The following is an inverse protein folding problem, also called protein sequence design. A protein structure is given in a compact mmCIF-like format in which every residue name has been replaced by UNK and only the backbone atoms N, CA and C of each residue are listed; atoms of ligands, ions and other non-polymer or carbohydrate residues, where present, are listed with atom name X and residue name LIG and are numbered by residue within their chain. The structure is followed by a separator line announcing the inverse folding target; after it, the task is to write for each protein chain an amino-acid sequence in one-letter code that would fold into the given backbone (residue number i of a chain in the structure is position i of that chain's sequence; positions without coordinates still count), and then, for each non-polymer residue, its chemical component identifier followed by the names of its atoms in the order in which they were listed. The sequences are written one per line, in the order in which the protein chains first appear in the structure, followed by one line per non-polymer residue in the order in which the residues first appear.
data_IF_076708320315
#
_entry.id   IF_076708320315
#
_cell.length_a   1.000
_cell.length_b   1.000
_cell.length_c   1.000
_cell.angle_alpha   90.00
_cell.angle_beta   90.00
_cell.angle_gamma   90.00
#
_symmetry.space_group_name_H-M   'P 1'
#
loop_
_entity.id
_entity.type
_entity.pdbx_description
1 polymer ?
#
# COMPACT_ATOMS: atom_id res chain seq x y z
N UNK A 1 -36.98 -1.51 -0.29
CA UNK A 1 -36.14 -1.67 0.47
C UNK A 1 -35.16 -2.22 0.34
N UNK A 2 -34.31 -2.67 -0.15
CA UNK A 2 -32.91 -3.33 -0.27
C UNK A 2 -32.29 -4.16 0.49
N UNK A 3 -32.71 -4.57 1.36
CA UNK A 3 -32.03 -5.26 2.92
C UNK A 3 -31.25 -5.98 2.13
N UNK A 4 -29.59 -5.17 1.97
CA UNK A 4 -28.43 -6.29 1.84
C UNK A 4 -28.41 -6.70 2.98
N UNK A 5 -28.52 -8.38 3.53
CA UNK A 5 -27.93 -8.90 4.03
C UNK A 5 -26.74 -9.10 4.20
N UNK A 6 -26.73 -8.74 5.29
CA UNK A 6 -24.80 -7.92 6.05
C UNK A 6 -24.71 -9.26 6.74
N UNK A 7 -24.27 -10.74 5.88
CA UNK A 7 -24.38 -11.89 7.23
C UNK A 7 -23.54 -11.21 8.00
N UNK A 8 -23.94 -12.06 8.95
CA UNK A 8 -23.08 -11.08 10.11
C UNK A 8 -21.84 -12.85 9.89
N UNK A 9 -20.68 -12.34 9.67
CA UNK A 9 -19.29 -12.70 9.44
C UNK A 9 -18.79 -13.07 10.66
N UNK A 10 -18.54 -14.62 10.94
CA UNK A 10 -18.17 -14.56 12.41
C UNK A 10 -16.68 -14.26 12.62
N UNK A 11 -16.88 -14.03 13.86
CA UNK A 11 -15.35 -12.83 14.31
C UNK A 11 -14.14 -13.69 13.91
N UNK A 12 -14.25 -15.12 13.90
CA UNK A 12 -13.09 -16.04 13.69
C UNK A 12 -12.67 -16.14 12.31
N UNK A 13 -13.36 -16.38 11.45
CA UNK A 13 -13.24 -15.78 10.03
C UNK A 13 -13.15 -14.34 9.58
N UNK A 14 -13.36 -13.54 10.22
CA UNK A 14 -12.93 -11.87 10.23
C UNK A 14 -11.05 -12.12 10.13
N UNK A 15 -11.28 -12.23 11.18
CA UNK A 15 -9.82 -12.09 11.90
C UNK A 15 -8.64 -12.92 10.91
N UNK A 16 -8.95 -14.18 10.08
CA UNK A 16 -8.11 -15.25 9.17
C UNK A 16 -7.97 -14.46 8.18
N UNK A 17 -9.32 -13.85 7.45
CA UNK A 17 -9.26 -12.82 6.31
C UNK A 17 -8.63 -11.45 6.26
N UNK A 18 -9.15 -10.95 7.75
CA UNK A 18 -7.39 -9.72 8.00
C UNK A 18 -6.48 -9.97 7.84
N UNK A 19 -5.93 -11.18 8.27
CA UNK A 19 -4.44 -11.45 7.89
C UNK A 19 -4.28 -11.84 6.88
N UNK A 20 -4.81 -12.82 5.71
CA UNK A 20 -4.37 -12.66 4.78
C UNK A 20 -4.37 -11.42 3.63
N UNK A 21 -5.66 -10.66 3.91
CA UNK A 21 -5.65 -9.19 3.07
C UNK A 21 -3.92 -8.73 3.72
N UNK A 22 -3.50 -8.83 4.90
CA UNK A 22 -2.70 -7.53 5.54
C UNK A 22 -1.30 -8.77 4.73
N UNK A 23 -0.97 -9.36 4.92
CA UNK A 23 0.15 -10.70 4.08
C UNK A 23 0.21 -9.93 2.61
N UNK A 24 -1.34 -9.93 1.47
CA UNK A 24 -1.38 -9.21 0.26
C UNK A 24 -0.97 -8.09 0.11
N UNK A 25 -1.12 -7.32 1.01
CA UNK A 25 -0.89 -6.08 0.76
C UNK A 25 0.55 -5.69 1.13
N UNK A 26 1.19 -6.38 2.18
CA UNK A 26 2.90 -6.46 2.47
C UNK A 26 3.69 -7.16 1.40
N UNK A 27 3.10 -7.85 0.52
CA UNK A 27 3.60 -8.15 -0.89
C UNK A 27 3.24 -7.13 -1.77
N UNK A 28 2.39 -6.00 -1.76
CA UNK A 28 1.97 -5.35 -3.12
C UNK A 28 3.61 -4.68 -2.70
N UNK A 29 3.52 -3.97 -1.39
CA UNK A 29 4.45 -2.99 -0.93
C UNK A 29 5.29 -3.15 -1.48
N UNK A 30 6.13 -4.24 -1.21
CA UNK A 30 7.58 -5.07 -1.56
C UNK A 30 7.41 -4.88 -3.15
N UNK A 31 6.82 -5.00 -3.71
CA UNK A 31 6.90 -4.96 -5.09
C UNK A 31 6.63 -3.56 -5.49
N UNK A 32 6.43 -2.76 -5.19
CA UNK A 32 6.19 -1.40 -5.00
C UNK A 32 7.75 -0.63 -5.07
N UNK A 33 8.14 -1.52 -3.69
CA UNK A 33 9.17 -0.93 -3.50
C UNK A 33 10.32 -1.03 -4.22
N UNK A 34 10.34 -2.32 -4.78
CA UNK A 34 11.34 -2.82 -5.70
C UNK A 34 11.35 -1.98 -7.36
N UNK A 35 9.69 -1.74 -7.99
CA UNK A 35 9.60 -1.00 -9.01
C UNK A 35 10.18 0.70 -8.78
N UNK A 36 9.90 1.09 -7.47
CA UNK A 36 10.68 2.68 -7.29
C UNK A 36 11.69 2.45 -7.07
N UNK A 37 12.70 1.44 -6.80
CA UNK A 37 14.44 1.21 -7.10
C UNK A 37 14.75 1.18 -8.76
N UNK A 38 14.05 0.23 -9.09
CA UNK A 38 14.28 0.13 -10.88
C UNK A 38 13.97 1.61 -11.20
N UNK A 39 12.84 2.44 -11.03
CA UNK A 39 12.62 3.58 -12.10
C UNK A 39 13.17 4.98 -11.09
N UNK A 40 13.74 4.66 -10.29
CA UNK A 40 14.96 5.86 -9.67
C UNK A 40 16.28 5.19 -10.15
N UNK A 41 16.63 4.19 -10.64
CA UNK A 41 17.71 4.03 -11.19
C UNK A 41 17.95 4.02 -12.67
N UNK A 42 16.73 4.06 -13.33
CA UNK A 42 16.24 4.48 -14.89
C UNK A 42 16.66 5.65 -14.78
N UNK A 43 15.97 7.01 -14.01
CA UNK A 43 15.87 8.28 -13.64
C UNK A 43 17.35 8.87 -13.73
N UNK A 44 18.15 7.97 -12.88
CA UNK A 44 19.48 8.29 -12.83
C UNK A 44 20.23 8.13 -14.05
N UNK A 45 19.82 6.76 -14.69
CA UNK A 45 20.81 6.41 -16.30
C UNK A 45 19.96 7.86 -17.58
N UNK A 46 19.04 7.49 -17.46
CA UNK A 46 18.54 8.75 -18.39
C UNK A 46 19.00 10.54 -18.38
N UNK A 47 19.13 10.91 -17.06
CA UNK A 47 19.99 11.69 -16.82
C UNK A 47 21.50 11.79 -17.59
N UNK A 48 22.18 11.09 -17.26
CA UNK A 48 23.50 10.91 -18.56
C UNK A 48 23.38 11.41 -19.70
N UNK A 49 22.00 10.88 -19.90
CA UNK A 49 22.06 10.69 -21.62
C UNK A 49 21.63 12.29 -22.01
N UNK A 50 21.12 13.25 -21.27
CA UNK A 50 20.58 14.33 -21.77
C UNK A 50 19.44 14.68 -22.37
N UNK A 51 18.10 13.75 -22.34
CA UNK A 51 17.13 13.54 -22.97
C UNK A 51 16.14 14.31 -22.57
N UNK A 52 16.03 15.56 -21.70
CA UNK A 52 14.59 16.16 -20.93
C UNK A 52 13.42 15.80 -21.22
N UNK A 53 12.80 15.09 -22.11
CA UNK A 53 11.70 14.70 -21.92
C UNK A 53 11.37 13.21 -21.76
N UNK A 54 12.76 12.27 -21.70
CA UNK A 54 12.53 10.92 -21.32
C UNK A 54 12.90 11.10 -19.81
N UNK A 55 13.75 12.29 -19.43
CA UNK A 55 14.21 12.59 -18.41
C UNK A 55 12.72 12.69 -17.03
N UNK A 56 12.30 13.75 -17.88
CA UNK A 56 10.80 14.15 -17.02
C UNK A 56 9.89 12.84 -17.03
N UNK A 57 9.91 12.02 -18.08
CA UNK A 57 8.81 10.78 -17.95
C UNK A 57 9.73 9.69 -17.21
N UNK A 58 10.75 9.89 -16.72
CA UNK A 58 11.51 8.75 -15.88
C UNK A 58 11.13 9.06 -14.21
N UNK A 59 10.96 10.60 -14.20
CA UNK A 59 10.62 11.41 -12.31
C UNK A 59 9.38 10.62 -12.33
N UNK A 60 8.43 11.65 -13.65
CA UNK A 60 7.28 10.89 -12.95
C UNK A 60 6.71 9.61 -12.53
N UNK A 61 7.38 8.47 -13.39
CA UNK A 61 7.71 7.27 -12.85
C UNK A 61 7.56 6.84 -11.21
N UNK A 62 9.05 7.65 -11.45
CA UNK A 62 9.67 7.26 -9.58
C UNK A 62 8.15 8.45 -8.98
N UNK A 63 7.62 9.45 -8.89
CA UNK A 63 6.69 9.95 -8.30
C UNK A 63 5.84 9.57 -8.08
N UNK A 64 5.22 8.62 -9.30
CA UNK A 64 4.09 7.71 -9.11
C UNK A 64 4.22 6.48 -8.18
N UNK A 65 5.20 5.63 -7.92
CA UNK A 65 5.94 4.94 -6.86
C UNK A 65 5.52 5.51 -5.48
N UNK A 66 6.42 6.75 -5.31
CA UNK A 66 6.58 7.38 -4.08
C UNK A 66 4.96 8.13 -3.47
N UNK A 67 4.22 8.47 -4.64
CA UNK A 67 2.92 8.44 -4.47
C UNK A 67 2.04 7.01 -3.57
N UNK A 68 2.34 6.11 -4.37
CA UNK A 68 1.69 4.74 -3.90
C UNK A 68 1.95 4.40 -2.61
N UNK A 69 3.17 4.59 -2.60
CA UNK A 69 3.73 3.93 -1.14
C UNK A 69 3.17 4.76 -0.05
N UNK A 70 2.77 6.43 -0.27
CA UNK A 70 2.36 7.29 0.88
C UNK A 70 1.07 6.94 0.82
N UNK A 71 -0.13 7.18 0.04
CA UNK A 71 -1.55 6.19 0.48
C UNK A 71 -1.42 4.87 0.96
N UNK A 72 -0.78 3.71 0.38
CA UNK A 72 -0.65 2.50 1.00
C UNK A 72 -0.31 2.59 2.51
N UNK A 73 0.74 2.92 2.75
CA UNK A 73 1.10 3.17 3.72
C UNK A 73 0.48 4.12 5.26
N UNK A 74 -0.26 4.88 4.27
CA UNK A 74 -1.76 5.45 5.16
C UNK A 74 -2.47 4.63 6.06
N UNK A 75 -3.38 4.15 4.63
CA UNK A 75 -3.90 3.30 5.10
C UNK A 75 -3.55 1.80 6.05
N UNK A 76 -2.32 1.46 6.23
CA UNK A 76 -1.96 0.50 7.07
C UNK A 76 -1.51 1.06 8.15
N UNK A 77 -1.32 2.14 8.26
CA UNK A 77 -1.44 3.03 9.86
C UNK A 77 -2.27 3.06 10.34
N UNK A 78 -3.84 3.67 9.61
CA UNK A 78 -5.06 3.63 9.99
C UNK A 78 -5.94 2.26 10.55
N UNK A 79 -5.60 1.25 9.55
CA UNK A 79 -5.68 -0.21 9.95
C UNK A 79 -5.28 -0.62 11.41
N UNK A 80 -3.84 -0.25 11.35
CA UNK A 80 -2.94 -0.35 12.81
C UNK A 80 -3.69 0.02 14.12
N UNK A 81 -3.91 1.75 13.72
CA UNK A 81 -3.96 2.12 14.98
C UNK A 81 -5.83 1.87 15.29
N UNK A 82 -6.82 1.28 14.28
CA UNK A 82 -7.82 0.52 14.50
C UNK A 82 -7.56 -0.35 15.10
N UNK A 83 -6.49 -1.22 14.76
CA UNK A 83 -7.00 -2.70 15.46
C UNK A 83 -6.58 -2.70 17.16
N UNK A 84 -4.87 -1.79 17.01
CA UNK A 84 -5.05 -1.25 18.55
C UNK A 84 -5.81 -1.07 19.63
N UNK A 85 -6.64 0.19 19.38
CA UNK A 85 -7.65 0.59 20.04
C UNK A 85 -8.90 -0.24 20.32
N UNK A 86 -9.02 -1.60 19.36
CA UNK A 86 -10.03 -2.14 19.39
C UNK A 86 -9.01 -3.39 20.69
N UNK A 87 -8.14 -3.90 20.63
CA UNK A 87 -7.04 -4.23 21.43
C UNK A 87 -7.27 -3.72 22.85
N UNK A 88 -7.01 -2.36 22.76
CA UNK A 88 -7.00 -1.69 24.08
C UNK A 88 -8.52 -1.71 24.64
N UNK A 89 -9.82 -1.28 24.41
CA UNK A 89 -10.91 -1.74 24.84
C UNK A 89 -11.45 -2.92 24.97
N UNK A 90 -10.49 -4.17 25.00
CA UNK A 90 -10.93 -5.50 25.27
C UNK A 90 -10.15 -5.51 26.80
N UNK A 91 -9.46 -5.11 26.87
CA UNK A 91 -8.20 -5.31 27.97
C UNK A 91 -8.72 -4.03 29.50
N UNK A 92 -9.72 -3.87 29.35
CA UNK A 92 -10.36 -3.06 30.86
C UNK A 92 -11.75 -3.86 30.79
#
# INVERSE_FOLDING_TARGET
MSENPVIPMDKKTWNRWSFYINVVIFIIVAVIIYLLILDAFNAGTVFAQNDATLLTNAWIAVVRDVAFLAVGLVILFVQMFNYYRQLSRRSW
#
